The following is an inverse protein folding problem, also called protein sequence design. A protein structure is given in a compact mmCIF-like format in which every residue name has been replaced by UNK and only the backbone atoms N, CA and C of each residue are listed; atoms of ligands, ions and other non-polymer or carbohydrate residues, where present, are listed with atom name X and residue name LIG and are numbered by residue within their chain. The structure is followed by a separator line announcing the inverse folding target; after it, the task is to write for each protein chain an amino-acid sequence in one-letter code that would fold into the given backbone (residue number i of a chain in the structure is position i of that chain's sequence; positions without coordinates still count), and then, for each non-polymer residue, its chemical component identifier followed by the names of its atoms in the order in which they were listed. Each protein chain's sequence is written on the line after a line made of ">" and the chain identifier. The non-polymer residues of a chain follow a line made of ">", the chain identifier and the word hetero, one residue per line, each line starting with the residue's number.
data_IF_281272971752
#
_entry.id   IF_281272971752
#
_cell.length_a   1.000
_cell.length_b   1.000
_cell.length_c   1.000
_cell.angle_alpha   90.00
_cell.angle_beta   90.00
_cell.angle_gamma   90.00
#
_symmetry.space_group_name_H-M   'P 1'
#
loop_
_entity.id
_entity.type
_entity.pdbx_description
1 polymer ?
#
# COMPACT_ATOMS: atom_id res chain seq x y z
N UNK A 1 -24.62 0.60 -27.69
CA UNK A 1 -24.13 1.58 -25.72
C UNK A 1 -22.94 2.13 -25.55
N UNK A 2 -22.65 2.80 -25.32
CA UNK A 2 -21.11 2.99 -25.19
C UNK A 2 -20.01 2.24 -23.89
N UNK A 3 -19.42 1.58 -24.51
CA UNK A 3 -18.41 0.52 -23.25
C UNK A 3 -17.38 1.65 -22.90
N UNK A 4 -18.57 1.81 -21.37
CA UNK A 4 -17.81 2.26 -20.33
C UNK A 4 -16.27 2.05 -20.07
N UNK A 5 -15.22 2.40 -20.27
CA UNK A 5 -13.92 1.77 -19.88
C UNK A 5 -13.56 1.94 -18.69
N UNK A 6 -13.26 1.09 -17.53
CA UNK A 6 -12.95 1.40 -16.23
C UNK A 6 -12.18 1.79 -16.29
N UNK A 7 -11.30 1.56 -17.01
CA UNK A 7 -9.90 2.74 -17.30
C UNK A 7 -9.68 3.84 -16.03
N UNK A 8 -10.40 5.14 -15.70
CA UNK A 8 -10.34 6.53 -15.03
C UNK A 8 -10.12 5.66 -13.68
N UNK A 9 -11.18 5.03 -13.23
CA UNK A 9 -11.34 4.31 -11.76
C UNK A 9 -9.61 3.51 -11.56
N UNK A 10 -9.45 2.79 -12.27
CA UNK A 10 -7.88 2.00 -12.16
C UNK A 10 -6.88 3.23 -11.99
N UNK A 11 -6.62 4.42 -12.72
CA UNK A 11 -6.24 5.42 -13.02
C UNK A 11 -6.01 6.36 -11.56
N UNK A 12 -7.22 6.63 -11.54
CA UNK A 12 -7.63 7.24 -9.83
C UNK A 12 -7.01 6.93 -8.87
N UNK A 13 -6.76 5.53 -8.46
CA UNK A 13 -6.75 4.36 -7.55
C UNK A 13 -4.93 4.91 -7.57
N UNK A 14 -4.52 4.33 -8.49
CA UNK A 14 -3.40 4.63 -9.07
C UNK A 14 -2.66 5.75 -8.54
N UNK A 15 -3.46 7.13 -9.13
CA UNK A 15 -2.91 8.42 -9.24
C UNK A 15 -2.68 8.80 -7.15
N UNK A 16 -3.88 8.38 -6.47
CA UNK A 16 -4.31 8.74 -5.27
C UNK A 16 -2.85 7.53 -4.62
N UNK A 17 -2.35 6.79 -4.44
CA UNK A 17 -1.64 5.75 -4.44
C UNK A 17 -0.36 6.29 -4.59
N UNK A 18 0.16 7.07 -5.94
CA UNK A 18 1.17 7.87 -5.95
C UNK A 18 1.06 8.95 -4.82
N UNK A 19 0.26 9.84 -5.01
CA UNK A 19 0.49 11.12 -3.78
C UNK A 19 0.21 10.53 -2.47
N UNK A 20 -0.17 9.63 -1.75
CA UNK A 20 0.46 8.52 -0.22
C UNK A 20 1.24 8.08 -0.10
N UNK A 21 1.99 7.44 -1.56
CA UNK A 21 3.19 7.02 -1.30
C UNK A 21 4.00 7.96 -1.26
N UNK A 22 4.35 8.71 -2.06
CA UNK A 22 4.96 10.28 -1.90
C UNK A 22 5.05 11.17 -0.78
N UNK A 23 3.68 11.26 -0.14
CA UNK A 23 3.90 12.06 1.64
C UNK A 23 3.68 10.82 2.73
N UNK A 24 3.54 9.56 2.61
CA UNK A 24 3.84 9.05 3.33
C UNK A 24 4.68 7.45 3.81
N UNK A 25 4.84 7.21 2.63
CA UNK A 25 5.83 6.15 2.23
C UNK A 25 7.30 6.41 2.55
N UNK A 26 7.73 7.41 1.86
CA UNK A 26 8.79 7.71 2.04
C UNK A 26 9.37 8.44 3.25
N UNK A 27 8.70 8.98 4.07
CA UNK A 27 9.00 9.32 5.23
C UNK A 27 9.06 8.35 6.49
N UNK A 28 7.94 7.26 5.73
CA UNK A 28 7.73 5.83 6.87
C UNK A 28 9.40 5.09 6.92
N UNK A 29 9.60 5.18 5.40
CA UNK A 29 11.26 4.18 5.27
C UNK A 29 12.20 4.69 5.62
N UNK A 30 12.16 6.51 5.86
CA UNK A 30 13.12 6.62 6.99
C UNK A 30 12.87 6.58 8.36
N UNK A 31 11.72 6.67 8.84
CA UNK A 31 11.79 6.42 10.34
C UNK A 31 11.44 4.58 10.28
N UNK A 32 11.64 4.05 9.70
CA UNK A 32 11.90 2.57 10.05
C UNK A 32 12.69 2.10 9.71
N UNK A 33 12.99 2.38 8.66
CA UNK A 33 14.36 1.48 8.54
C UNK A 33 15.78 2.68 8.30
N UNK A 34 15.39 3.61 8.75
CA UNK A 34 16.86 4.16 9.06
C UNK A 34 17.35 5.32 10.53
N UNK A 35 16.29 5.48 10.94
CA UNK A 35 16.56 6.33 12.13
C UNK A 35 15.95 5.33 13.10
N UNK A 36 15.35 4.70 13.27
CA UNK A 36 14.58 3.37 14.21
C UNK A 36 16.01 2.55 14.75
N UNK A 37 16.66 1.37 13.57
CA UNK A 37 17.87 0.59 13.62
C UNK A 37 18.70 1.31 13.82
N UNK A 38 19.27 2.85 13.73
CA UNK A 38 20.12 3.42 14.27
C UNK A 38 19.83 4.14 15.37
N UNK A 39 18.91 3.69 16.28
CA UNK A 39 18.83 4.43 17.41
C UNK A 39 18.55 5.88 17.68
N UNK A 40 18.35 6.60 16.69
CA UNK A 40 17.72 7.71 16.80
C UNK A 40 16.56 8.16 17.16
N UNK A 41 15.49 7.67 16.91
CA UNK A 41 14.57 7.46 17.72
C UNK A 41 13.92 6.79 18.95
N UNK A 42 15.38 6.35 19.56
CA UNK A 42 14.96 5.66 20.73
C UNK A 42 15.27 4.24 20.81
N UNK A 43 14.81 3.07 21.75
CA UNK A 43 14.69 1.79 21.17
C UNK A 43 12.93 1.83 20.77
N UNK A 44 13.46 0.38 19.71
CA UNK A 44 12.75 -0.17 19.07
C UNK A 44 11.38 -0.76 19.88
N UNK A 45 11.26 -1.24 20.53
CA UNK A 45 10.27 -1.84 21.98
C UNK A 45 9.56 -0.57 22.08
N UNK A 46 10.05 0.29 22.55
CA UNK A 46 9.21 1.90 23.06
C UNK A 46 8.59 1.74 21.80
N UNK A 47 8.99 2.27 20.67
CA UNK A 47 8.68 2.86 19.76
C UNK A 47 7.63 1.94 18.83
N UNK A 48 7.22 0.87 18.91
CA UNK A 48 6.47 -0.10 18.98
C UNK A 48 5.18 0.10 19.76
N UNK A 49 5.58 -0.55 21.11
CA UNK A 49 4.44 -0.26 21.93
C UNK A 49 3.45 1.29 21.77
N UNK A 50 4.38 1.83 21.74
CA UNK A 50 3.40 3.68 21.50
C UNK A 50 2.62 3.71 20.02
N UNK A 51 3.41 2.86 19.27
CA UNK A 51 3.04 2.92 17.82
C UNK A 51 1.73 2.28 17.94
N UNK A 52 1.35 0.73 18.53
CA UNK A 52 0.58 -0.08 18.78
C UNK A 52 -0.65 0.58 19.20
N UNK A 53 -0.44 1.52 20.29
CA UNK A 53 -1.33 1.78 20.78
C UNK A 53 -2.36 2.71 20.04
N UNK A 54 -1.35 3.29 19.71
CA UNK A 54 -2.35 4.17 18.14
C UNK A 54 -2.96 3.50 16.94
N UNK A 55 -2.26 2.35 16.70
CA UNK A 55 -2.82 1.39 15.54
C UNK A 55 -4.51 0.88 15.76
N UNK A 56 -3.86 0.16 16.98
CA UNK A 56 -5.48 -0.76 17.46
C UNK A 56 -6.59 0.16 17.33
N UNK A 57 -6.38 1.45 17.60
CA UNK A 57 -7.95 2.42 17.53
C UNK A 57 -8.43 2.16 16.27
N UNK A 58 -9.99 1.24 16.11
CA UNK A 58 -10.63 1.06 14.85
C UNK A 58 -10.54 2.02 13.67
N UNK A 59 -10.61 3.26 14.13
CA UNK A 59 -10.40 4.23 13.28
C UNK A 59 -9.03 4.10 12.60
N UNK A 60 -7.77 4.38 13.40
CA UNK A 60 -6.35 3.98 13.20
C UNK A 60 -5.97 3.18 11.84
N UNK A 61 -6.88 2.03 12.70
CA UNK A 61 -6.49 0.35 11.62
C UNK A 61 -6.96 0.49 10.16
N UNK A 62 -8.41 1.10 10.02
CA UNK A 62 -9.07 1.38 9.03
C UNK A 62 -7.90 2.42 8.18
N UNK A 63 -7.85 3.60 8.37
CA UNK A 63 -7.38 4.46 7.49
C UNK A 63 -5.82 3.67 7.08
N UNK A 64 -4.86 3.17 8.17
CA UNK A 64 -3.87 2.66 7.84
C UNK A 64 -3.91 1.32 6.63
N UNK A 65 -4.86 0.80 6.77
CA UNK A 65 -5.22 -0.57 6.48
C UNK A 65 -5.27 0.08 4.77
N UNK A 66 -6.14 1.37 4.69
CA UNK A 66 -6.59 1.79 3.20
C UNK A 66 -5.30 2.26 2.74
N UNK A 67 -4.29 3.09 3.27
CA UNK A 67 -2.75 3.56 3.37
C UNK A 67 -2.19 2.65 2.90
N UNK A 68 -2.07 1.17 3.04
CA UNK A 68 -1.64 0.22 2.59
C UNK A 68 -1.80 -0.54 1.01
N UNK A 69 -3.46 -0.52 0.85
CA UNK A 69 -4.20 -0.61 -0.23
C UNK A 69 -3.39 0.38 -1.25
N UNK A 70 -3.21 1.52 -0.89
CA UNK A 70 -2.89 2.61 -1.81
C UNK A 70 -1.48 2.52 -2.52
N UNK A 71 -1.02 2.40 -2.16
CA UNK A 71 0.46 1.97 -2.20
C UNK A 71 0.53 0.68 -2.51
N UNK A 72 0.22 -0.41 -1.94
CA UNK A 72 0.58 -2.23 -3.27
C UNK A 72 -0.51 -1.79 -4.52
N UNK A 73 -1.29 -0.69 -4.33
CA UNK A 73 -2.29 -0.65 -5.69
C UNK A 73 -1.12 0.07 -6.98
N UNK A 74 -0.63 1.32 -6.31
CA UNK A 74 0.34 1.96 -6.91
C UNK A 74 1.43 1.08 -8.34
N UNK A 75 2.07 0.06 -6.93
CA UNK A 75 2.95 -0.17 -7.18
C UNK A 75 2.66 -1.45 -8.27
N UNK A 76 1.31 -2.30 -7.66
CA UNK A 76 0.74 -3.14 -8.70
C UNK A 76 0.78 -2.61 -10.66
N UNK A 77 -0.05 -1.62 -10.32
CA UNK A 77 -0.63 -0.78 -11.30
C UNK A 77 1.01 -0.81 -12.13
N UNK A 78 1.78 0.46 -11.64
CA UNK A 78 3.12 0.51 -12.22
C UNK A 78 3.54 -1.06 -12.80
N UNK A 79 4.22 -2.50 -11.95
CA UNK A 79 4.42 -2.89 -12.62
C UNK A 79 3.77 -4.02 -13.52
N UNK A 80 2.23 -4.05 -13.33
CA UNK A 80 1.55 -4.31 -14.64
C UNK A 80 2.12 -3.76 -15.97
N UNK A 81 2.23 -2.30 -16.58
CA UNK A 81 2.41 -1.85 -17.56
C UNK A 81 3.99 -1.58 -17.42
N UNK A 82 4.98 -1.65 -16.19
CA UNK A 82 6.30 -1.94 -16.76
C UNK A 82 6.56 -3.16 -17.66
N UNK A 83 5.93 -4.52 -17.05
CA UNK A 83 5.72 -5.74 -17.55
C UNK A 83 5.68 -5.76 -19.28
N UNK A 84 4.30 -5.19 -19.43
CA UNK A 84 3.63 -5.10 -20.55
C UNK A 84 4.66 -4.54 -21.39
N UNK A 85 5.08 -3.04 -21.08
CA UNK A 85 6.16 -2.15 -22.27
C UNK A 85 7.95 -2.82 -22.32
N UNK A 86 7.96 -3.78 -21.45
CA UNK A 86 8.89 -4.80 -21.64
C UNK A 86 8.73 -5.99 -22.27
N UNK A 87 7.75 -5.97 -22.97
CA UNK A 87 7.01 -7.04 -23.96
C UNK A 87 6.91 -8.15 -22.78
N UNK A 88 7.20 -8.35 -21.73
CA UNK A 88 6.41 -9.59 -21.19
C UNK A 88 5.27 -10.21 -21.21
N UNK A 89 4.70 -11.39 -21.70
CA UNK A 89 3.24 -11.98 -21.79
C UNK A 89 2.38 -11.46 -20.86
N UNK A 90 2.18 -10.47 -20.65
CA UNK A 90 0.77 -10.16 -19.49
C UNK A 90 0.03 -10.29 -20.02
N UNK A 91 -1.24 -11.17 -19.23
CA UNK A 91 -2.85 -10.42 -19.99
C UNK A 91 -3.58 -9.97 -18.47
N UNK A 92 -5.19 -10.22 -18.67
CA UNK A 92 -5.95 -9.83 -17.95
C UNK A 92 -5.74 -10.46 -16.34
N UNK A 93 -4.98 -11.72 -16.27
CA UNK A 93 -4.95 -12.90 -15.25
C UNK A 93 -3.83 -12.26 -14.47
N UNK A 94 -3.00 -11.68 -14.88
CA UNK A 94 -1.84 -11.35 -14.19
C UNK A 94 -2.29 -9.79 -13.55
N UNK A 95 -2.82 -9.11 -14.56
CA UNK A 95 -3.59 -8.08 -13.83
C UNK A 95 -4.49 -8.14 -13.10
N UNK A 96 -5.30 -8.74 -12.66
CA UNK A 96 -6.26 -9.09 -12.26
C UNK A 96 -5.20 -9.99 -10.48
N UNK A 97 -4.44 -10.50 -10.53
CA UNK A 97 -3.26 -11.03 -9.66
C UNK A 97 -2.93 -10.02 -8.83
N UNK A 98 -2.34 -9.00 -9.54
CA UNK A 98 -1.45 -7.95 -9.25
C UNK A 98 -2.30 -7.03 -7.79
N UNK A 99 -3.86 -6.51 -8.48
CA UNK A 99 -4.78 -6.19 -8.01
C UNK A 99 -5.44 -6.83 -6.82
N UNK A 100 -5.50 -8.08 -6.96
CA UNK A 100 -5.88 -9.06 -5.72
C UNK A 100 -4.93 -9.03 -4.64
N UNK A 101 -3.61 -9.17 -5.49
CA UNK A 101 -2.61 -8.86 -4.00
C UNK A 101 -3.24 -7.42 -2.95
N UNK A 102 -2.94 -6.12 -3.54
CA UNK A 102 -4.02 -5.40 -3.32
C UNK A 102 -4.81 -5.28 -2.44
N UNK A 103 -5.99 -5.83 -2.58
CA UNK A 103 -6.83 -5.82 -1.80
C UNK A 103 -6.26 -6.77 -0.58
N UNK A 104 -5.86 -7.86 -0.88
CA UNK A 104 -5.43 -9.29 0.09
C UNK A 104 -4.86 -8.44 1.52
N UNK A 105 -3.50 -7.59 0.42
CA UNK A 105 -3.17 -6.65 1.94
C UNK A 105 -3.79 -5.88 2.50
N UNK A 106 -5.13 -5.08 2.20
CA UNK A 106 -5.66 -4.48 2.70
C UNK A 106 -6.57 -5.50 3.65
N UNK A 107 -6.88 -6.44 3.43
CA UNK A 107 -7.65 -7.42 4.08
C UNK A 107 -6.90 -8.19 5.33
N UNK A 108 -5.73 -8.40 5.10
CA UNK A 108 -4.38 -8.98 6.17
C UNK A 108 -3.84 -8.20 6.76
N UNK A 109 -3.91 -6.79 6.31
CA UNK A 109 -3.76 -6.00 7.49
C UNK A 109 -4.84 -5.56 8.45
N UNK A 110 -5.83 -5.47 7.64
CA UNK A 110 -7.03 -4.77 8.95
C UNK A 110 -7.48 -6.32 9.68
N UNK A 111 -7.16 -7.86 9.39
CA UNK A 111 -7.34 -8.94 9.74
C UNK A 111 -6.75 -9.13 11.17
N UNK A 112 -5.05 -8.53 10.96
CA UNK A 112 -4.16 -8.89 11.93
C UNK A 112 -4.62 -7.44 12.90
N UNK A 113 -4.83 -6.46 12.53
CA UNK A 113 -4.68 -5.58 13.71
C UNK A 113 -5.95 -5.75 14.84
N UNK A 114 -7.00 -6.53 14.29
CA UNK A 114 -8.29 -6.62 14.86
C UNK A 114 -7.97 -7.60 16.07
N UNK A 115 -7.13 -8.26 16.32
CA UNK A 115 -6.40 -8.76 17.50
C UNK A 115 -5.15 -8.71 17.99
#
# INVERSE_FOLDING_TARGET
>A
MSNKHLKPIFWGIFSGGGTAAALALAPMIVVICLLLPFGVLGDPSSFYENTHGWITHWVFLVLFSVLVFLFMWHGAHRLYYILHDMHYPVGNGTRYLLYALAVGAFLVTLYIGLF
#
